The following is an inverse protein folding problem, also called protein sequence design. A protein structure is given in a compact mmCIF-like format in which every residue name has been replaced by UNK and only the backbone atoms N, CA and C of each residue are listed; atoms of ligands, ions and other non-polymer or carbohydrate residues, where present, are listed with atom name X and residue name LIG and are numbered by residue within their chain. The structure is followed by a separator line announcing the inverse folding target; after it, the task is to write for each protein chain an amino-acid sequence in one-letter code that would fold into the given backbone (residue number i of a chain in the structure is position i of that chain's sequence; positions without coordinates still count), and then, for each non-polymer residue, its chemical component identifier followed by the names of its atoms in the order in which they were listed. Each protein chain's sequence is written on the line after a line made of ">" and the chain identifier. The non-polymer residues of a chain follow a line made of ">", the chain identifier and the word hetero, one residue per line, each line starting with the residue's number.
data_IF_990459064721
#
_entry.id   IF_990459064721
#
_cell.length_a   1.000
_cell.length_b   1.000
_cell.length_c   1.000
_cell.angle_alpha   90.00
_cell.angle_beta   90.00
_cell.angle_gamma   90.00
#
_symmetry.space_group_name_H-M   'P 1'
#
loop_
_entity.id
_entity.type
_entity.pdbx_description
1 polymer ?
#
# COMPACT_ATOMS: atom_id res chain seq x y z
N UNK A 1 25.43 -23.23 -1.05
CA UNK A 1 23.99 -24.02 -1.27
C UNK A 1 22.55 -23.32 -0.74
N UNK A 2 21.96 -22.75 -0.92
CA UNK A 2 21.34 -22.00 0.44
C UNK A 2 19.83 -22.21 0.05
N UNK A 3 19.64 -23.10 0.77
CA UNK A 3 18.09 -23.19 1.31
C UNK A 3 16.59 -22.47 0.54
N UNK A 4 16.44 -23.37 -0.97
CA UNK A 4 15.22 -23.05 -1.59
C UNK A 4 14.51 -24.35 -0.96
N UNK A 5 14.07 -24.07 0.96
CA UNK A 5 12.87 -24.49 1.16
C UNK A 5 11.74 -23.68 1.00
N UNK A 6 10.53 -23.36 -0.44
CA UNK A 6 9.54 -23.00 -0.50
C UNK A 6 8.61 -23.32 0.88
N UNK A 7 8.28 -21.85 2.01
CA UNK A 7 7.67 -22.22 2.84
C UNK A 7 6.17 -22.35 2.12
N UNK A 8 5.71 -20.95 1.76
CA UNK A 8 4.00 -21.19 0.83
C UNK A 8 4.81 -20.69 -0.84
N UNK A 9 3.55 -20.66 -1.34
CA UNK A 9 3.71 -20.21 -2.74
C UNK A 9 2.31 -20.43 -3.29
N UNK A 10 2.18 -18.94 -3.64
CA UNK A 10 0.68 -19.09 -4.42
C UNK A 10 0.68 -17.73 -5.38
N UNK A 11 -0.49 -17.88 -6.41
CA UNK A 11 -0.67 -17.10 -7.56
C UNK A 11 -2.02 -16.37 -6.88
N UNK A 12 -1.83 -15.25 -6.32
CA UNK A 12 -2.83 -14.41 -6.02
C UNK A 12 -3.78 -13.21 -6.81
N UNK A 13 -3.85 -13.62 -7.86
CA UNK A 13 -4.54 -12.25 -9.41
C UNK A 13 -5.69 -11.98 -9.22
N UNK A 14 -6.64 -13.67 -8.91
CA UNK A 14 -8.21 -13.44 -8.82
C UNK A 14 -8.52 -12.55 -7.56
N UNK A 15 -7.60 -12.78 -6.41
CA UNK A 15 -7.95 -11.96 -5.17
C UNK A 15 -7.82 -10.40 -5.42
N UNK A 16 -6.52 -10.26 -5.88
CA UNK A 16 -6.27 -8.82 -6.22
C UNK A 16 -7.18 -8.47 -7.18
N UNK A 17 -7.68 -8.93 -8.07
CA UNK A 17 -8.72 -8.19 -9.16
C UNK A 17 -10.21 -8.21 -8.64
N UNK A 18 -10.64 -8.71 -7.78
CA UNK A 18 -11.67 -8.56 -7.11
C UNK A 18 -11.76 -7.28 -6.34
N UNK A 19 -10.32 -7.08 -5.32
CA UNK A 19 -10.71 -5.94 -4.51
C UNK A 19 -10.16 -4.96 -5.76
N UNK A 20 -9.55 -4.82 -6.79
CA UNK A 20 -8.95 -3.34 -7.58
C UNK A 20 -9.71 -2.88 -7.65
N UNK A 21 -11.24 -3.06 -8.54
CA UNK A 21 -12.55 -2.35 -8.59
C UNK A 21 -12.54 -1.35 -7.57
N UNK A 22 -12.45 -1.96 -6.29
CA UNK A 22 -12.75 -1.25 -4.82
C UNK A 22 -11.97 -0.07 -4.54
N UNK A 23 -10.46 -0.64 -5.05
CA UNK A 23 -9.58 0.40 -4.73
C UNK A 23 -9.51 1.29 -5.38
N UNK A 24 -9.79 1.09 -6.96
CA UNK A 24 -9.99 1.95 -8.32
C UNK A 24 -10.99 3.22 -7.94
N UNK A 25 -11.96 2.57 -7.43
CA UNK A 25 -13.83 3.45 -6.94
C UNK A 25 -12.98 4.35 -5.73
N UNK A 26 -12.45 3.82 -4.92
CA UNK A 26 -12.46 5.22 -3.45
C UNK A 26 -11.25 5.33 -3.91
N UNK A 27 -10.14 5.28 -4.67
CA UNK A 27 -8.69 6.18 -5.61
C UNK A 27 -9.76 7.31 -5.73
N UNK A 28 -10.14 6.89 -7.03
CA UNK A 28 -11.17 8.18 -7.39
C UNK A 28 -12.25 9.09 -7.11
N UNK A 29 -13.16 7.99 -5.87
CA UNK A 29 -13.98 9.10 -4.96
C UNK A 29 -13.04 10.37 -4.65
N UNK A 30 -11.84 10.05 -3.48
CA UNK A 30 -11.07 10.60 -2.48
C UNK A 30 -10.56 11.74 -3.81
N UNK A 31 -10.01 10.80 -5.21
CA UNK A 31 -9.52 11.82 -6.14
C UNK A 31 -10.44 13.02 -6.87
N UNK A 32 -11.25 12.86 -6.37
CA UNK A 32 -12.59 13.80 -7.28
C UNK A 32 -12.74 14.90 -6.10
N UNK A 33 -12.69 13.65 -4.72
CA UNK A 33 -12.90 15.39 -3.58
C UNK A 33 -11.74 16.10 -3.61
N UNK A 34 -11.00 15.53 -3.76
CA UNK A 34 -9.22 16.53 -3.39
C UNK A 34 -10.09 17.39 -4.33
N UNK A 35 -9.92 17.42 -6.05
CA UNK A 35 -10.45 17.91 -6.57
C UNK A 35 -11.17 18.82 -6.51
N UNK A 36 -12.49 19.02 -5.89
CA UNK A 36 -13.73 19.38 -5.59
C UNK A 36 -13.00 20.81 -4.53
N UNK A 37 -12.18 20.09 -3.38
CA UNK A 37 -11.76 20.89 -2.24
C UNK A 37 -10.50 22.05 -3.21
N UNK A 38 -9.75 21.44 -3.86
CA UNK A 38 -9.33 22.42 -4.52
C UNK A 38 -9.71 23.56 -5.48
N UNK A 39 -10.42 22.88 -6.24
CA UNK A 39 -11.41 23.97 -6.69
C UNK A 39 -11.76 24.95 -5.81
N UNK A 40 -12.22 24.47 -5.08
CA UNK A 40 -13.33 25.70 -3.45
C UNK A 40 -12.68 26.38 -3.43
N UNK A 41 -11.79 25.92 -3.17
CA UNK A 41 -10.10 26.74 -2.84
C UNK A 41 -9.91 28.02 -3.37
N UNK A 42 -9.32 27.65 -4.32
CA UNK A 42 -9.25 28.38 -6.08
C UNK A 42 -9.97 29.64 -6.18
N UNK A 43 -11.71 29.19 -6.16
CA UNK A 43 -12.42 29.71 -6.55
C UNK A 43 -12.95 31.15 -5.16
N UNK A 44 -13.70 30.34 -4.01
CA UNK A 44 -12.99 31.66 -2.87
C UNK A 44 -11.49 32.83 -2.90
N UNK A 45 -10.41 31.53 -2.90
CA UNK A 45 -9.67 33.25 -3.15
C UNK A 45 -9.29 33.73 -4.55
N UNK A 46 -10.21 33.41 -5.72
CA UNK A 46 -10.37 34.13 -6.53
C UNK A 46 -11.25 35.58 -6.18
N UNK A 47 -12.63 34.97 -5.97
CA UNK A 47 -13.42 35.89 -4.87
C UNK A 47 -13.43 37.02 -4.10
N UNK A 48 -11.93 36.31 -3.05
CA UNK A 48 -11.44 37.44 -2.11
C UNK A 48 -10.39 38.41 -2.53
N UNK A 49 -9.40 37.91 -3.16
CA UNK A 49 -8.09 38.68 -3.93
C UNK A 49 -8.93 39.15 -5.25
N UNK A 50 -9.71 38.97 -5.82
CA UNK A 50 -9.61 39.48 -7.53
C UNK A 50 -8.65 38.96 -8.32
N UNK A 51 -8.88 39.36 -9.38
CA UNK A 51 -8.19 39.22 -10.88
C UNK A 51 -6.36 39.79 -10.50
N UNK A 52 -6.35 40.54 -9.48
CA UNK A 52 -4.81 41.42 -8.99
C UNK A 52 -4.35 40.49 -8.70
N UNK A 53 -4.50 39.44 -7.58
CA UNK A 53 -3.65 38.91 -6.38
C UNK A 53 -3.25 37.45 -6.95
N UNK A 54 -2.81 37.09 -8.02
CA UNK A 54 -3.07 35.75 -8.60
C UNK A 54 -1.76 34.57 -7.83
N UNK A 55 -1.04 35.29 -7.83
CA UNK A 55 0.43 34.96 -7.10
C UNK A 55 0.39 33.89 -6.08
N UNK A 56 -0.12 34.67 -4.71
CA UNK A 56 -0.39 33.89 -3.49
C UNK A 56 -1.47 32.76 -3.58
N UNK A 57 -2.69 32.93 -4.29
CA UNK A 57 -3.18 31.81 -4.18
C UNK A 57 -2.59 30.67 -5.41
N UNK A 58 -1.88 30.96 -6.55
CA UNK A 58 -1.30 29.73 -6.77
C UNK A 58 -0.25 29.07 -5.67
N UNK A 59 0.67 30.11 -5.06
CA UNK A 59 1.86 29.20 -4.43
C UNK A 59 1.00 27.68 -2.99
N UNK A 60 -0.21 28.88 -2.66
CA UNK A 60 -1.08 28.12 -1.79
C UNK A 60 -1.38 26.92 -2.23
N UNK A 61 -2.28 26.77 -3.41
CA UNK A 61 -2.37 26.27 -4.08
C UNK A 61 -1.02 24.42 -4.94
N UNK A 62 -0.42 25.23 -5.15
CA UNK A 62 1.06 24.29 -5.12
C UNK A 62 1.43 23.71 -4.05
N UNK A 63 1.46 24.37 -2.63
CA UNK A 63 1.57 24.09 -1.75
C UNK A 63 0.72 22.31 -1.27
N UNK A 64 -0.70 22.91 -1.50
CA UNK A 64 -1.47 21.70 -1.20
C UNK A 64 -1.42 20.73 -2.14
N UNK A 65 -1.39 20.31 -3.27
CA UNK A 65 -1.66 19.84 -4.30
C UNK A 65 -0.04 18.72 -3.92
N UNK A 66 0.83 19.33 -3.00
CA UNK A 66 1.89 18.21 -2.76
C UNK A 66 1.82 17.72 -1.63
N UNK A 67 0.65 18.54 -0.54
CA UNK A 67 1.06 17.84 1.01
C UNK A 67 -0.14 16.74 1.10
N UNK A 68 -1.42 16.79 0.32
CA UNK A 68 -2.38 15.87 -0.19
C UNK A 68 -2.28 14.73 -0.92
N UNK A 69 -1.41 14.59 -1.78
CA UNK A 69 -1.37 13.32 -2.44
C UNK A 69 -0.27 12.57 -1.64
N UNK A 70 -1.19 11.42 -0.34
CA UNK A 70 -0.23 10.43 -0.19
C UNK A 70 0.11 9.37 -0.83
N UNK A 71 1.49 8.67 -1.24
CA UNK A 71 2.22 7.97 -1.66
C UNK A 71 2.49 6.88 -0.67
N UNK A 72 1.63 6.05 -0.65
CA UNK A 72 2.61 4.83 0.75
C UNK A 72 2.43 3.76 -0.30
N UNK A 73 3.74 3.91 -0.24
CA UNK A 73 4.33 2.58 -1.14
C UNK A 73 4.37 1.34 -0.55
N UNK A 74 3.20 1.01 -0.72
CA UNK A 74 2.39 -0.11 -0.07
C UNK A 74 2.76 -1.73 -1.73
N UNK A 75 3.92 -2.50 -1.40
CA UNK A 75 3.94 -2.88 -1.91
C UNK A 75 2.74 -4.07 -2.12
N UNK A 76 2.37 -4.79 -3.16
CA UNK A 76 1.00 -5.59 -3.23
C UNK A 76 1.57 -6.43 -4.36
N UNK A 77 2.51 -7.69 -3.99
CA UNK A 77 2.77 -8.70 -5.54
C UNK A 77 1.49 -9.40 -5.61
N UNK A 78 1.43 -9.90 -7.21
CA UNK A 78 0.41 -10.54 -7.38
C UNK A 78 0.63 -12.28 -7.51
N UNK A 79 2.32 -12.32 -7.49
CA UNK A 79 2.88 -13.60 -6.99
C UNK A 79 3.97 -13.36 -6.09
N UNK A 80 3.95 -14.63 -5.36
CA UNK A 80 4.77 -14.19 -4.28
C UNK A 80 5.26 -15.70 -3.92
N UNK A 81 6.51 -16.03 -3.63
CA UNK A 81 7.13 -17.15 -2.62
C UNK A 81 7.77 -16.52 -1.19
N UNK A 82 7.28 -17.52 0.10
CA UNK A 82 7.64 -17.47 0.82
C UNK A 82 8.99 -18.31 1.02
N UNK A 83 9.81 -17.46 1.59
CA UNK A 83 11.35 -18.31 1.85
C UNK A 83 11.91 -17.84 3.19
N UNK A 84 12.73 -19.23 3.55
CA UNK A 84 13.19 -18.80 4.94
C UNK A 84 14.10 -17.47 4.75
N UNK A 85 14.36 -16.99 3.84
CA UNK A 85 15.44 -15.40 3.57
C UNK A 85 14.48 -14.27 3.52
N UNK A 86 13.26 -14.51 3.03
CA UNK A 86 11.92 -13.44 2.95
C UNK A 86 11.28 -13.92 2.34
N UNK A 87 10.16 -12.67 1.77
CA UNK A 87 9.76 -12.91 0.53
C UNK A 87 9.76 -12.46 -0.56
N UNK A 88 10.04 -13.75 -1.83
CA UNK A 88 10.20 -13.09 -3.03
C UNK A 88 8.88 -12.68 -3.47
N UNK A 89 9.07 -11.52 -4.39
CA UNK A 89 7.68 -11.02 -4.86
C UNK A 89 8.06 -11.18 -6.45
N UNK A 90 7.40 -11.81 -6.85
CA UNK A 90 7.04 -12.28 -8.49
C UNK A 90 8.64 -12.58 -8.98
N UNK A 91 9.65 -13.29 -8.16
CA UNK A 91 10.82 -12.98 -8.45
C UNK A 91 11.85 -12.05 -9.00
N UNK A 92 11.36 -10.94 -8.53
CA UNK A 92 11.79 -9.34 -9.00
C UNK A 92 12.53 -9.23 -8.07
N UNK A 93 12.29 -9.65 -6.71
CA UNK A 93 12.56 -8.86 -5.41
C UNK A 93 12.45 -9.34 -4.38
N UNK A 94 13.24 -10.21 -3.60
CA UNK A 94 13.45 -10.24 -2.07
C UNK A 94 13.22 -9.58 -1.36
N UNK A 95 12.52 -9.52 -0.55
CA UNK A 95 12.20 -8.91 0.46
C UNK A 95 12.71 -9.29 1.77
N UNK A 96 13.49 -9.04 2.99
CA UNK A 96 13.70 -9.37 3.87
C UNK A 96 13.38 -9.20 4.93
N UNK A 97 12.13 -10.42 5.78
CA UNK A 97 11.66 -10.08 7.00
C UNK A 97 12.38 -9.94 8.06
N UNK A 98 12.28 -8.82 9.12
CA UNK A 98 13.17 -9.04 10.40
C UNK A 98 12.13 -9.41 11.60
N UNK A 99 12.55 -9.82 12.45
CA UNK A 99 12.20 -9.97 13.86
C UNK A 99 11.19 -8.89 14.56
N UNK A 100 11.61 -7.51 14.30
CA UNK A 100 11.00 -6.57 14.48
C UNK A 100 9.65 -6.14 13.46
N UNK A 101 9.47 -6.88 13.00
CA UNK A 101 8.21 -6.60 11.85
C UNK A 101 6.80 -7.97 12.51
N UNK A 102 5.97 -6.75 12.28
CA UNK A 102 4.64 -7.16 13.11
C UNK A 102 3.56 -7.46 11.73
N UNK A 103 3.04 -8.99 12.24
CA UNK A 103 1.99 -9.51 11.18
C UNK A 103 0.39 -9.10 11.81
N UNK A 104 -0.18 -8.87 10.35
CA UNK A 104 -1.67 -8.55 11.08
C UNK A 104 -2.42 -9.37 9.84
N UNK A 105 -3.60 -10.45 10.11
CA UNK A 105 -4.48 -11.35 9.58
C UNK A 105 -5.55 -10.27 9.36
N UNK A 106 -6.25 -10.25 8.25
CA UNK A 106 -7.37 -9.77 8.10
C UNK A 106 -8.28 -11.09 7.08
N UNK A 107 -9.09 -12.18 7.95
CA UNK A 107 -9.78 -13.07 7.32
C UNK A 107 -10.91 -12.56 6.68
N UNK A 108 -11.60 -11.35 6.24
CA UNK A 108 -12.83 -11.13 5.54
C UNK A 108 -11.78 -10.34 4.60
N UNK A 109 -10.82 -10.43 4.25
CA UNK A 109 -10.37 -9.63 2.87
C UNK A 109 -8.98 -10.91 2.76
N UNK A 110 -9.44 -12.08 3.11
CA UNK A 110 -8.03 -12.90 2.64
C UNK A 110 -6.72 -12.17 2.26
N UNK A 111 -5.85 -11.41 3.11
CA UNK A 111 -4.28 -11.05 3.40
C UNK A 111 -3.93 -10.58 4.89
N UNK A 112 -2.63 -10.86 4.39
CA UNK A 112 -2.06 -11.03 5.64
C UNK A 112 -0.92 -10.08 5.36
N UNK A 113 -0.95 -8.47 6.30
CA UNK A 113 -0.43 -7.37 6.06
C UNK A 113 0.91 -7.54 6.92
N UNK A 114 1.81 -7.20 6.58
CA UNK A 114 3.22 -7.11 6.96
C UNK A 114 3.86 -5.89 7.63
N UNK A 115 3.85 -5.21 8.75
CA UNK A 115 4.32 -3.52 9.15
C UNK A 115 5.58 -3.64 9.36
N UNK A 116 6.28 -3.15 8.81
CA UNK A 116 7.40 -2.47 9.72
C UNK A 116 7.39 -1.74 11.04
N UNK A 117 8.15 -1.52 12.14
CA UNK A 117 7.89 -1.27 13.42
C UNK A 117 7.73 0.85 12.98
N UNK A 118 8.38 1.24 12.28
CA UNK A 118 8.18 2.76 12.01
C UNK A 118 7.68 3.40 10.72
N UNK A 119 7.60 2.35 9.81
CA UNK A 119 6.94 2.82 8.32
C UNK A 119 5.18 2.42 8.29
N UNK A 120 5.21 1.28 9.53
CA UNK A 120 3.57 0.96 9.10
C UNK A 120 3.35 -0.31 8.32
N UNK A 121 2.25 -0.17 7.45
CA UNK A 121 2.04 -1.38 6.32
C UNK A 121 3.15 -1.23 5.64
N UNK A 122 4.04 -2.06 5.28
CA UNK A 122 4.92 -1.52 4.08
C UNK A 122 4.76 -2.97 2.67
N UNK A 123 4.07 -4.19 3.68
CA UNK A 123 3.58 -5.26 2.60
C UNK A 123 2.42 -5.63 2.59
N UNK A 124 1.27 -6.09 1.10
CA UNK A 124 0.37 -7.04 1.95
C UNK A 124 -0.03 -8.09 0.74
N UNK A 125 0.32 -9.32 1.58
CA UNK A 125 -0.09 -10.46 0.71
C UNK A 125 -1.43 -11.37 0.71
N UNK A 126 -1.77 -10.87 -0.52
CA UNK A 126 -3.20 -12.09 -0.29
C UNK A 126 -2.86 -13.10 -0.57
N UNK A 127 -3.58 -14.30 0.04
CA UNK A 127 -3.98 -15.48 -0.38
C UNK A 127 -5.41 -16.14 0.01
N UNK A 128 -5.68 -17.39 -0.77
CA UNK A 128 -6.78 -18.59 -0.38
C UNK A 128 -7.07 -18.88 1.30
N UNK A 129 -5.74 -18.77 1.70
CA UNK A 129 -5.45 -19.88 2.85
C UNK A 129 -4.48 -18.72 4.04
N UNK A 130 -5.22 -17.48 4.63
CA UNK A 130 -4.48 -16.55 5.23
C UNK A 130 -4.25 -16.96 6.52
N UNK A 131 -4.62 -18.16 7.31
CA UNK A 131 -3.90 -18.55 8.41
C UNK A 131 -2.48 -19.38 8.28
N UNK A 132 -2.81 -20.43 6.62
CA UNK A 132 -1.35 -20.78 6.36
C UNK A 132 -0.12 -19.72 5.88
N UNK A 133 -0.33 -18.66 5.22
CA UNK A 133 0.37 -17.53 5.03
C UNK A 133 1.09 -16.89 6.40
N UNK A 134 0.29 -17.16 7.38
CA UNK A 134 0.51 -16.08 8.71
C UNK A 134 1.25 -17.22 9.30
N UNK A 135 1.32 -18.04 9.63
CA UNK A 135 2.21 -18.92 10.00
C UNK A 135 3.40 -19.80 9.23
N UNK A 136 3.25 -19.51 7.93
CA UNK A 136 4.82 -19.21 7.24
C UNK A 136 5.18 -17.64 7.44
N UNK A 137 4.97 -16.71 7.41
CA UNK A 137 5.31 -15.15 7.66
C UNK A 137 6.11 -15.30 9.05
N UNK A 138 5.41 -16.03 10.07
CA UNK A 138 6.04 -15.80 11.09
C UNK A 138 6.85 -16.87 11.60
N UNK A 139 6.86 -18.09 10.90
CA UNK A 139 8.27 -18.86 11.10
C UNK A 139 9.80 -18.57 10.56
N UNK A 140 9.17 -17.13 9.59
CA UNK A 140 10.32 -16.40 8.88
C UNK A 140 10.78 -15.37 9.96
N UNK A 141 9.91 -14.64 10.53
CA UNK A 141 9.99 -13.72 11.17
C UNK A 141 11.06 -14.01 12.66
N UNK A 142 10.17 -15.45 13.21
CA UNK A 142 10.87 -15.90 14.61
C UNK A 142 12.42 -16.38 14.58
N UNK A 143 12.89 -16.95 13.48
CA UNK A 143 14.11 -17.22 12.99
C UNK A 143 15.91 -16.08 13.15
N UNK A 144 14.94 -14.95 12.63
CA UNK A 144 16.20 -13.82 12.62
C UNK A 144 16.05 -12.60 14.09
#
# INVERSE_FOLDING_TARGET
>A
MADHEILYQTDCSELKSTDRNMRILRAAGIFLLDIMILYGILFVQFLVFGVGGFLIPIVVFLALSVTVIPAPILTIPTRYRVLLSGVDSDGKRLVPLKSNYRIRVNQKRKFVSVMHPTRGEFMRLYSGEPRKLELAVQKVISRR
#
